data_IF_527294758001
#
_entry.id   IF_527294758001
#
_cell.length_a   1.000
_cell.length_b   1.000
_cell.length_c   1.000
_cell.angle_alpha   90.00
_cell.angle_beta   90.00
_cell.angle_gamma   90.00
#
_symmetry.space_group_name_H-M   'P 1'
#
loop_
_entity.id
_entity.type
_entity.pdbx_description
1 polymer ?
#
# COMPACT_ATOMS: atom_id res chain seq x y z
N UNK A 1 -14.53 -11.45 -14.95
CA UNK A 1 -15.07 -11.38 -14.01
C UNK A 1 -14.33 -11.77 -12.86
N UNK A 2 -12.74 -12.61 -12.94
CA UNK A 2 -11.72 -13.20 -12.18
C UNK A 2 -10.91 -11.66 -11.82
N UNK A 3 -10.75 -10.99 -13.70
CA UNK A 3 -9.98 -9.71 -13.63
C UNK A 3 -10.29 -8.64 -12.96
N UNK A 4 -11.91 -8.55 -12.69
CA UNK A 4 -12.60 -7.46 -12.00
C UNK A 4 -11.99 -7.38 -10.86
N UNK A 5 -12.53 -8.34 -10.34
CA UNK A 5 -12.15 -8.91 -8.80
C UNK A 5 -10.78 -8.99 -8.20
N UNK A 6 -9.47 -9.43 -8.94
CA UNK A 6 -8.07 -9.08 -8.48
C UNK A 6 -7.73 -7.90 -8.88
N UNK A 7 -8.49 -7.00 -9.90
CA UNK A 7 -8.18 -5.44 -9.69
C UNK A 7 -8.31 -4.90 -8.55
N UNK A 8 -9.76 -5.24 -8.19
CA UNK A 8 -10.32 -4.49 -6.87
C UNK A 8 -9.43 -4.53 -5.71
N UNK A 9 -8.52 -6.19 -5.82
CA UNK A 9 -7.96 -6.75 -4.31
C UNK A 9 -6.64 -6.40 -4.50
N UNK A 10 -5.95 -5.87 -5.87
CA UNK A 10 -4.32 -5.62 -6.13
C UNK A 10 -4.13 -3.90 -6.06
N UNK A 11 -5.19 -3.26 -6.19
CA UNK A 11 -5.30 -1.93 -6.25
C UNK A 11 -5.22 -1.04 -4.25
N UNK A 12 -5.26 -1.68 -3.47
CA UNK A 12 -4.85 -1.01 -2.28
C UNK A 12 -3.27 -1.15 -2.20
N UNK A 13 -2.52 -1.84 -2.61
CA UNK A 13 -1.06 -2.67 -2.85
C UNK A 13 -0.71 -1.41 -4.12
N UNK A 14 -1.11 -1.91 -4.73
CA UNK A 14 -0.93 -0.43 -5.91
C UNK A 14 -1.04 0.60 -6.00
N UNK A 15 -2.11 1.09 -5.07
CA UNK A 15 -2.63 2.37 -4.75
C UNK A 15 -0.80 3.57 -3.68
N UNK A 16 -0.36 2.73 -3.15
CA UNK A 16 1.25 3.06 -3.03
C UNK A 16 2.44 2.90 -4.22
N UNK A 17 2.30 2.27 -4.96
CA UNK A 17 3.00 2.34 -6.18
C UNK A 17 2.46 2.45 -7.39
N UNK A 18 1.24 3.25 -7.79
CA UNK A 18 0.51 3.64 -8.85
C UNK A 18 -1.02 4.41 -8.58
N UNK A 19 -0.75 5.47 -8.18
CA UNK A 19 -2.45 6.41 -7.96
C UNK A 19 -3.29 5.87 -8.70
N UNK A 20 -4.58 6.27 -8.76
CA UNK A 20 -6.23 7.23 -9.31
C UNK A 20 -7.50 6.20 -9.24
N UNK A 21 -8.32 6.42 -9.29
CA UNK A 21 -8.99 8.21 -8.91
C UNK A 21 -10.50 8.03 -8.00
N UNK A 22 -10.31 9.29 -7.53
CA UNK A 22 -11.94 9.84 -7.54
C UNK A 22 -12.85 10.17 -6.72
N UNK A 23 -13.61 11.60 -6.77
CA UNK A 23 -14.67 12.45 -5.60
C UNK A 23 -14.21 12.89 -4.37
N UNK A 24 -14.27 14.80 -4.06
CA UNK A 24 -15.41 15.46 -3.80
C UNK A 24 -15.24 16.10 -2.35
N UNK A 25 -15.14 17.11 -2.42
CA UNK A 25 -15.67 18.46 -1.37
C UNK A 25 -14.66 18.48 -0.19
N UNK A 26 -13.92 20.09 -0.23
CA UNK A 26 -14.18 21.34 0.57
C UNK A 26 -14.23 21.35 2.09
N UNK A 27 -13.22 21.97 3.13
CA UNK A 27 -13.10 22.66 4.41
C UNK A 27 -11.77 23.43 4.68
N UNK A 28 -12.32 24.82 5.14
CA UNK A 28 -11.32 25.74 5.36
C UNK A 28 -10.33 25.36 6.81
N UNK A 29 -9.50 25.90 6.62
CA UNK A 29 -8.40 25.83 7.73
C UNK A 29 -8.38 26.75 9.00
N UNK A 30 -8.21 25.76 10.47
CA UNK A 30 -8.25 27.24 11.32
C UNK A 30 -6.61 26.57 11.95
N UNK A 31 -6.15 27.60 12.41
CA UNK A 31 -4.49 28.08 13.01
C UNK A 31 -3.92 27.49 14.16
N UNK A 32 -2.83 26.83 13.79
CA UNK A 32 -2.27 25.88 14.26
C UNK A 32 -1.18 25.98 15.75
N UNK A 33 -1.02 25.72 16.98
CA UNK A 33 0.06 25.71 18.21
C UNK A 33 1.04 24.68 18.12
N UNK A 34 2.29 25.03 18.25
CA UNK A 34 3.81 24.67 17.78
C UNK A 34 4.49 23.56 18.97
N UNK A 35 4.24 22.50 19.23
CA UNK A 35 5.14 21.80 19.78
C UNK A 35 6.04 21.09 18.92
N UNK A 36 7.80 20.83 18.66
CA UNK A 36 8.11 19.91 18.17
C UNK A 36 8.29 19.76 17.97
N UNK A 37 7.64 18.13 17.46
CA UNK A 37 7.67 16.49 17.46
C UNK A 37 8.86 16.32 16.33
N UNK A 38 9.13 15.33 16.77
CA UNK A 38 9.93 14.22 15.77
C UNK A 38 9.39 13.38 14.99
N UNK A 39 9.72 13.93 13.85
CA UNK A 39 8.83 13.30 12.76
C UNK A 39 9.45 12.38 12.29
N UNK A 40 10.48 11.85 12.60
CA UNK A 40 11.33 10.93 11.91
C UNK A 40 11.35 9.50 13.06
N UNK A 41 10.92 9.90 13.61
CA UNK A 41 11.37 8.54 14.74
C UNK A 41 10.49 7.74 14.35
N UNK A 42 8.96 7.91 14.55
CA UNK A 42 8.18 6.84 14.39
C UNK A 42 6.87 7.03 13.30
N UNK A 43 6.73 6.51 12.08
CA UNK A 43 6.68 6.70 10.58
C UNK A 43 5.20 6.20 11.10
N UNK A 44 4.41 5.36 11.87
CA UNK A 44 3.36 4.69 12.24
C UNK A 44 2.52 5.72 12.91
N UNK A 45 3.05 6.11 14.07
CA UNK A 45 2.25 7.50 14.78
C UNK A 45 2.00 8.56 14.28
N UNK A 46 2.26 9.14 12.71
CA UNK A 46 2.32 9.79 12.04
C UNK A 46 1.15 9.30 11.33
N UNK A 47 0.61 8.47 10.84
CA UNK A 47 -0.33 8.03 9.87
C UNK A 47 -1.71 8.15 10.89
N UNK A 48 -3.00 8.65 10.40
CA UNK A 48 -3.98 8.46 11.04
C UNK A 48 -4.38 7.21 11.57
N UNK A 49 -5.49 7.18 12.77
CA UNK A 49 -5.89 6.26 13.79
C UNK A 49 -7.07 5.95 13.16
N UNK A 50 -7.42 3.99 13.26
CA UNK A 50 -8.14 3.30 12.63
C UNK A 50 -8.07 3.08 11.24
N UNK A 51 -6.96 2.87 10.43
CA UNK A 51 -6.59 2.22 9.05
C UNK A 51 -7.90 1.08 9.22
N UNK A 52 -7.99 0.48 8.14
CA UNK A 52 -8.85 -0.88 7.78
C UNK A 52 -7.71 -1.39 7.52
N UNK A 53 -6.64 -0.88 6.66
CA UNK A 53 -5.31 -2.27 6.79
C UNK A 53 -4.19 -0.97 6.69
N UNK A 54 -3.21 -1.46 7.33
CA UNK A 54 -1.57 -1.08 7.29
C UNK A 54 -0.72 -2.02 6.36
N UNK A 55 -0.27 -1.15 5.86
CA UNK A 55 1.43 -1.72 5.14
C UNK A 55 2.61 -1.42 5.22
N UNK A 56 3.50 -2.42 4.94
CA UNK A 56 4.79 -1.72 5.37
C UNK A 56 5.57 -2.39 3.73
N UNK A 57 6.43 -1.61 3.11
CA UNK A 57 7.31 -1.78 1.76
C UNK A 57 8.41 -1.71 2.31
N UNK A 58 9.14 -2.87 2.45
CA UNK A 58 10.88 -2.41 2.43
C UNK A 58 11.07 -1.80 0.72
N UNK A 59 11.01 -0.47 0.79
CA UNK A 59 11.46 -0.61 -0.92
C UNK A 59 13.40 -0.85 -1.49
N UNK A 60 13.56 -0.48 -0.21
CA UNK A 60 15.15 -0.60 -1.26
C UNK A 60 15.06 -2.21 -0.97
N UNK A 61 14.69 -3.75 -0.27
CA UNK A 61 14.72 -4.75 -0.67
C UNK A 61 14.17 -5.28 -1.68
N UNK A 62 12.82 -4.40 -1.72
CA UNK A 62 11.73 -4.53 -2.77
C UNK A 62 12.39 -4.14 -4.64
N UNK A 63 13.32 -3.34 -5.01
CA UNK A 63 13.82 -2.84 -5.78
C UNK A 63 15.47 -3.65 -5.52
N UNK A 64 15.94 -4.04 -5.32
CA UNK A 64 17.15 -4.93 -5.10
C UNK A 64 16.93 -6.35 -5.40
N UNK A 65 15.45 -6.56 -5.76
CA UNK A 65 15.63 -8.20 -6.99
C UNK A 65 16.02 -8.03 -8.13
N UNK A 66 16.97 -8.89 -8.33
CA UNK A 66 18.17 -9.09 -9.50
C UNK A 66 17.52 -9.55 -10.62
N UNK A 67 15.99 -10.25 -10.56
CA UNK A 67 15.61 -11.21 -11.83
C UNK A 67 14.64 -9.65 -11.87
N UNK A 68 13.92 -9.16 -10.99
CA UNK A 68 12.54 -8.44 -11.44
C UNK A 68 12.69 -7.20 -11.11
N UNK A 69 13.70 -6.41 -9.92
CA UNK A 69 13.83 -4.96 -9.48
C UNK A 69 13.98 -3.80 -10.25
N UNK A 70 14.40 -4.19 -11.70
CA UNK A 70 14.54 -2.94 -12.91
C UNK A 70 12.93 -2.99 -13.18
N UNK A 71 12.42 -3.82 -13.54
CA UNK A 71 11.10 -3.87 -13.98
C UNK A 71 10.15 -3.11 -13.02
N UNK A 72 10.48 -3.58 -11.62
CA UNK A 72 9.07 -2.62 -11.29
C UNK A 72 9.90 -1.59 -10.41
N UNK A 73 10.96 -0.97 -10.98
CA UNK A 73 11.47 0.19 -11.00
C UNK A 73 10.89 1.17 -11.68
N UNK A 74 10.60 0.34 -12.99
CA UNK A 74 9.77 1.21 -14.38
C UNK A 74 8.51 1.35 -13.90
N UNK A 75 8.03 0.38 -13.51
CA UNK A 75 6.82 0.60 -13.23
C UNK A 75 6.42 1.18 -11.97
N UNK A 76 6.63 1.94 -10.67
CA UNK A 76 6.88 2.33 -9.84
C UNK A 76 7.38 3.51 -10.93
N UNK A 77 8.45 4.11 -10.95
CA UNK A 77 8.69 5.57 -12.10
C UNK A 77 7.44 5.70 -12.65
N UNK A 78 6.86 5.19 -13.63
CA UNK A 78 5.60 5.42 -14.53
C UNK A 78 4.45 5.59 -13.63
N UNK A 79 3.94 4.93 -12.55
CA UNK A 79 2.93 5.45 -11.42
C UNK A 79 2.97 5.87 -10.76
N UNK A 80 4.38 6.75 -10.50
CA UNK A 80 4.95 8.48 -9.65
C UNK A 80 3.96 9.14 -9.87
N UNK A 81 3.67 9.79 -9.26
CA UNK A 81 3.02 11.56 -9.10
C UNK A 81 4.14 11.92 -9.82
N UNK A 82 5.14 12.16 -9.43
CA UNK A 82 6.64 12.63 -9.47
C UNK A 82 7.85 11.70 -9.67
N UNK A 83 8.76 12.38 -10.56
CA UNK A 83 9.78 11.79 -11.46
C UNK A 83 10.73 12.65 -10.88
N UNK A 84 11.97 12.26 -11.46
CA UNK A 84 13.29 12.56 -11.21
C UNK A 84 13.47 13.97 -11.59
N UNK A 85 12.81 14.66 -12.29
CA UNK A 85 12.94 16.23 -12.75
C UNK A 85 12.32 16.96 -11.35
N UNK A 86 11.55 16.62 -10.37
CA UNK A 86 10.87 16.93 -9.34
C UNK A 86 11.94 16.31 -8.07
N UNK A 87 13.25 15.44 -8.55
CA UNK A 87 13.93 15.33 -7.19
C UNK A 87 13.85 14.21 -7.12
N UNK A 88 12.57 13.09 -7.00
CA UNK A 88 11.91 12.00 -6.33
C UNK A 88 11.90 11.01 -7.63
N UNK A 89 13.04 9.94 -7.00
CA UNK A 89 12.90 8.23 -8.15
C UNK A 89 12.59 7.31 -6.82
N UNK A 90 11.22 6.75 -6.67
CA UNK A 90 10.78 5.79 -5.77
C UNK A 90 12.03 4.70 -5.85
N UNK A 91 12.62 4.40 -6.89
CA UNK A 91 13.96 3.34 -6.41
C UNK A 91 15.26 3.79 -6.00
N UNK A 92 15.30 4.95 -6.05
CA UNK A 92 16.54 5.42 -5.58
C UNK A 92 16.58 6.19 -4.23
N UNK A 93 15.28 6.76 -3.92
CA UNK A 93 15.26 8.05 -3.09
C UNK A 93 14.57 7.39 -1.27
N UNK A 94 13.50 6.20 -2.12
CA UNK A 94 12.36 5.69 -1.24
C UNK A 94 13.25 4.22 -0.60
N UNK A 95 13.23 4.43 0.93
CA UNK A 95 13.64 3.32 2.04
C UNK A 95 12.76 2.57 2.23
N UNK A 96 11.85 2.96 2.89
CA UNK A 96 10.43 1.91 3.56
C UNK A 96 9.42 3.07 3.31
N UNK A 97 8.12 2.39 3.07
CA UNK A 97 6.75 3.10 3.00
C UNK A 97 5.78 2.40 3.94
N UNK A 98 5.04 3.27 5.09
CA UNK A 98 4.42 2.52 5.81
C UNK A 98 3.17 3.29 5.35
N UNK A 99 1.98 2.21 4.82
CA UNK A 99 0.99 3.07 4.27
C UNK A 99 -0.66 2.64 5.24
N UNK A 100 -1.66 3.51 5.49
CA UNK A 100 -2.82 3.05 6.31
C UNK A 100 -4.05 3.51 5.08
N UNK A 101 -4.60 2.59 5.25
CA UNK A 101 -6.06 2.38 4.03
C UNK A 101 -7.04 3.22 4.75
N UNK A 102 -8.06 3.81 4.48
CA UNK A 102 -8.99 4.30 5.46
C UNK A 102 -10.35 4.12 4.86
N UNK A 103 -10.45 3.83 3.39
CA UNK A 103 -11.50 3.56 2.92
C UNK A 103 -11.59 2.38 1.73
N UNK A 104 -12.39 1.25 1.43
CA UNK A 104 -12.32 0.29 0.93
C UNK A 104 -12.46 0.52 -0.86
N UNK A 105 -12.88 1.92 -0.88
CA UNK A 105 -13.18 2.33 -1.97
C UNK A 105 -12.06 3.41 -2.57
N UNK A 106 -11.00 3.32 -1.81
CA UNK A 106 -9.36 3.66 -2.60
C UNK A 106 -9.31 5.25 -2.12
N UNK A 107 -10.26 6.15 -1.77
CA UNK A 107 -10.42 7.53 -1.75
C UNK A 107 -10.20 8.12 -0.61
N UNK A 108 -9.50 7.47 0.19
CA UNK A 108 -8.39 7.70 1.59
C UNK A 108 -7.18 7.21 1.98
N UNK A 109 -6.08 7.15 1.36
CA UNK A 109 -5.33 6.45 1.46
C UNK A 109 -4.11 7.59 2.00
N UNK A 110 -3.42 7.42 3.31
CA UNK A 110 -1.75 8.18 3.19
C UNK A 110 -0.87 7.07 3.72
N UNK A 111 0.45 7.46 3.00
CA UNK A 111 1.57 6.85 3.20
C UNK A 111 2.27 8.07 3.39
N UNK A 112 3.14 7.28 4.86
CA UNK A 112 4.30 7.72 5.52
C UNK A 112 5.59 7.23 4.96
N UNK A 113 6.40 7.73 3.59
CA UNK A 113 7.63 7.74 3.59
C UNK A 113 8.85 7.88 3.75
N UNK A 114 9.87 6.96 4.24
CA UNK A 114 11.17 7.12 4.93
C UNK A 114 11.88 6.81 3.34
N UNK A 115 13.02 8.59 3.58
CA UNK A 115 13.71 7.75 2.58
C UNK A 115 15.03 9.49 2.20
N UNK A 116 15.18 9.84 1.10
CA UNK A 116 15.91 11.47 0.77
C UNK A 116 14.76 11.84 0.18
N UNK A 117 14.44 13.21 0.80
CA UNK A 117 13.80 14.27 0.02
C UNK A 117 14.00 15.41 -0.49
N UNK A 118 13.84 16.01 -1.72
CA UNK A 118 14.33 17.31 -1.63
C UNK A 118 13.56 18.53 -2.35
N UNK A 119 13.31 19.00 -1.25
CA UNK A 119 11.75 19.81 -1.15
C UNK A 119 11.95 21.15 -1.59
N UNK A 120 13.44 21.45 -2.03
CA UNK A 120 13.56 22.88 -2.91
C UNK A 120 13.52 22.48 -3.98
N UNK A 121 13.98 21.43 -4.75
CA UNK A 121 13.85 20.70 -6.02
C UNK A 121 12.36 20.29 -6.64
N UNK A 122 11.92 19.78 -4.98
CA UNK A 122 9.75 19.72 -5.99
C UNK A 122 9.88 20.99 -6.07
N UNK A 123 9.83 21.91 -4.98
CA UNK A 123 9.16 23.49 -5.03
C UNK A 123 9.58 23.84 -6.39
N UNK A 124 10.58 23.64 -6.50
CA UNK A 124 11.11 24.53 -8.28
C UNK A 124 10.48 23.73 -9.46
N UNK A 125 10.03 22.18 -8.93
CA UNK A 125 9.94 21.89 -10.27
C UNK A 125 7.93 22.55 -10.27
N UNK A 126 7.45 22.34 -8.56
CA UNK A 126 6.06 22.93 -9.17
C UNK A 126 5.92 24.67 -9.60
N UNK A 127 6.96 25.55 -9.33
CA UNK A 127 6.76 27.23 -9.50
C UNK A 127 7.70 26.93 -10.99
N UNK A 128 7.76 26.44 -11.84
CA UNK A 128 8.19 26.02 -12.83
C UNK A 128 7.16 24.93 -13.92
N UNK A 129 6.11 24.75 -13.20
CA UNK A 129 4.78 23.93 -13.74
C UNK A 129 4.99 23.24 -14.35
N UNK A 130 6.23 22.14 -14.24
CA UNK A 130 6.68 20.62 -14.61
C UNK A 130 5.48 19.87 -15.06
N UNK A 131 4.76 19.43 -16.08
CA UNK A 131 3.86 18.25 -15.82
C UNK A 131 4.90 17.10 -14.93
N UNK A 132 4.07 16.59 -14.86
CA UNK A 132 4.37 14.83 -14.68
C UNK A 132 4.45 14.26 -15.69
N UNK A 133 5.17 13.13 -15.68
CA UNK A 133 5.11 11.72 -16.70
C UNK A 133 4.08 11.66 -16.92
N UNK A 134 2.45 12.10 -16.48
CA UNK A 134 1.17 11.28 -16.71
C UNK A 134 0.69 12.47 -17.88
N UNK A 135 1.73 13.74 -17.78
CA UNK A 135 0.94 14.78 -18.72
C UNK A 135 -0.21 16.12 -17.81
N UNK A 136 0.15 15.79 -16.56
CA UNK A 136 -0.36 16.30 -15.64
C UNK A 136 0.33 17.57 -15.32
N UNK A 137 -0.30 18.90 -15.03
CA UNK A 137 0.58 19.38 -14.44
C UNK A 137 0.39 19.14 -12.60
N UNK A 138 1.95 19.60 -12.04
CA UNK A 138 1.96 19.50 -11.02
C UNK A 138 1.46 20.99 -10.02
N UNK A 139 0.39 20.55 -9.13
CA UNK A 139 0.05 22.04 -8.16
C UNK A 139 0.92 22.07 -7.06
N UNK A 140 1.17 22.81 -7.09
CA UNK A 140 1.82 23.07 -5.04
C UNK A 140 -0.04 24.18 -4.78
N UNK A 141 0.18 23.79 -3.71
CA UNK A 141 -0.63 24.45 -2.39
C UNK A 141 -0.07 24.36 -1.22
N UNK A 142 -0.81 25.17 -0.64
CA UNK A 142 -0.65 24.97 0.65
C UNK A 142 -1.76 24.41 2.02
N UNK A 143 -1.56 23.51 2.73
CA UNK A 143 -2.05 22.91 4.22
C UNK A 143 -1.91 22.96 4.99
N UNK A 144 -1.62 23.24 6.14
CA UNK A 144 -1.51 23.26 7.96
C UNK A 144 0.27 23.83 7.94
N UNK A 145 1.01 24.75 7.09
CA UNK A 145 1.57 25.50 6.88
C UNK A 145 2.74 24.54 6.30
N UNK A 146 2.23 23.62 5.31
CA UNK A 146 3.38 22.93 4.42
C UNK A 146 2.80 22.57 3.15
N UNK A 147 3.96 22.99 2.11
CA UNK A 147 3.50 23.08 0.64
C UNK A 147 2.73 21.03 0.46
N UNK A 148 2.10 21.18 -0.08
CA UNK A 148 1.64 20.15 -1.17
C UNK A 148 1.18 20.36 -2.40
N UNK A 149 2.11 18.74 -2.95
CA UNK A 149 2.31 18.86 -4.15
C UNK A 149 1.40 17.72 -4.98
N UNK A 150 0.35 18.02 -5.57
CA UNK A 150 -0.52 17.28 -6.17
C UNK A 150 -0.65 17.32 -8.08
N UNK A 151 -0.95 16.07 -8.19
CA UNK A 151 -1.20 15.46 -9.52
C UNK A 151 -2.57 14.43 -9.22
N UNK A 152 -3.63 15.02 -10.02
CA UNK A 152 -4.91 13.92 -9.93
C UNK A 152 -5.04 13.55 -8.82
N UNK A 153 -5.49 14.43 -7.99
CA UNK A 153 -5.52 14.29 -6.43
C UNK A 153 -4.91 13.51 -5.69
N UNK A 154 -3.64 12.81 -6.22
CA UNK A 154 -2.79 12.17 -4.81
C UNK A 154 -1.64 13.42 -5.51
N UNK A 155 -1.33 13.38 -3.96
CA UNK A 155 0.60 14.16 -3.90
C UNK A 155 1.56 13.57 -3.03
N UNK A 156 2.20 14.41 -2.38
CA UNK A 156 3.25 14.11 -1.47
C UNK A 156 3.79 15.51 -0.76
N UNK A 157 3.78 15.63 0.35
CA UNK A 157 4.42 16.73 0.89
C UNK A 157 5.62 16.61 2.08
N UNK A 158 6.36 16.90 1.85
CA UNK A 158 7.84 16.73 2.12
C UNK A 158 7.64 17.40 3.86
N UNK A 159 8.15 16.67 4.60
CA UNK A 159 8.00 16.84 6.41
C UNK A 159 9.62 17.37 6.86
N UNK A 160 10.10 16.34 6.50
CA UNK A 160 11.73 16.65 6.61
C UNK A 160 12.92 16.30 5.31
N UNK A 161 14.00 16.34 5.72
CA UNK A 161 14.75 15.73 4.42
C UNK A 161 14.86 13.94 4.34
N UNK A 162 14.30 13.05 5.60
CA UNK A 162 13.99 12.16 5.65
C UNK A 162 12.65 11.63 5.75
N UNK A 163 11.44 12.15 5.79
CA UNK A 163 10.40 11.77 6.13
C UNK A 163 9.36 12.87 4.81
N UNK A 164 8.42 12.01 4.39
CA UNK A 164 7.30 12.31 3.18
C UNK A 164 6.06 12.04 3.76
N UNK A 165 4.91 12.73 3.32
CA UNK A 165 3.47 12.08 3.55
C UNK A 165 3.21 12.46 1.64
N UNK A 166 2.75 11.07 1.59
CA UNK A 166 2.37 11.04 -0.33
C UNK A 166 0.56 10.30 0.23
N UNK A 167 0.15 10.41 -0.67
CA UNK A 167 -1.45 9.42 -1.02
C UNK A 167 -2.71 10.32 -1.34
N UNK A 168 -3.63 9.88 -1.38
CA UNK A 168 -4.90 11.14 -1.78
C UNK A 168 -4.88 12.20 -0.80
N UNK A 169 -5.06 13.44 -1.46
CA UNK A 169 -5.16 15.10 -0.61
C UNK A 169 -5.57 14.67 0.86
N UNK A 170 -7.13 14.01 1.12
CA UNK A 170 -8.01 13.95 1.93
C UNK A 170 -6.69 13.09 3.05
N UNK A 171 -6.43 12.24 2.55
CA UNK A 171 -5.37 11.47 3.29
C UNK A 171 -4.17 12.15 3.82
N UNK A 172 -3.22 13.14 3.09
CA UNK A 172 -2.54 13.56 3.08
C UNK A 172 -2.94 14.94 4.39
N UNK A 173 -4.21 16.15 3.66
CA UNK A 173 -4.75 16.79 4.86
C UNK A 173 -4.43 16.26 6.40
N UNK A 174 -5.15 14.60 6.44
CA UNK A 174 -5.34 14.46 7.58
C UNK A 174 -4.48 14.03 8.55
N UNK A 175 -2.74 13.29 7.96
CA UNK A 175 -2.05 13.23 8.41
C UNK A 175 -1.27 14.78 9.04
N UNK A 176 -1.85 15.78 8.06
CA UNK A 176 -0.84 17.36 8.25
C UNK A 176 -1.76 17.96 9.60
N UNK A 177 -3.07 17.37 9.86
CA UNK A 177 -3.92 18.22 10.54
C UNK A 177 -3.60 17.23 12.25
N UNK A 178 -3.23 16.11 12.22
CA UNK A 178 -2.56 15.51 13.05
C UNK A 178 -1.18 16.00 13.67
N UNK A 179 -0.67 16.35 12.77
CA UNK A 179 0.95 17.32 13.23
C UNK A 179 0.42 18.50 13.46
N UNK A 180 -0.48 19.66 13.19
CA UNK A 180 -0.52 20.92 13.17
C UNK A 180 -1.35 20.76 15.01
N UNK A 181 -1.96 19.91 15.08
CA UNK A 181 -2.64 19.54 16.31
C UNK A 181 -2.06 19.23 17.58
N UNK A 182 -0.66 18.55 17.05
CA UNK A 182 0.36 18.03 18.37
C UNK A 182 -0.72 16.66 19.02
N UNK A 183 -1.30 15.90 17.37
CA UNK A 183 -2.10 14.84 18.13
C UNK A 183 -1.38 13.61 17.53
N UNK A 184 -0.21 13.88 17.62
CA UNK A 184 0.45 12.52 16.70
C UNK A 184 0.84 11.49 17.99
N UNK A 185 0.40 10.19 17.55
CA UNK A 185 0.02 9.21 18.72
C UNK A 185 0.13 7.45 18.01
N UNK A 186 1.13 7.06 18.44
CA UNK A 186 0.66 5.43 17.72
C UNK A 186 -0.60 4.52 18.48
N UNK A 187 -1.33 4.92 17.53
CA UNK A 187 -2.85 4.15 17.98
C UNK A 187 -2.77 2.59 17.03
N UNK A 188 -1.59 1.94 16.54
CA UNK A 188 -2.13 0.93 15.72
C UNK A 188 -1.79 -0.51 16.88
N UNK A 189 -2.97 -1.19 16.23
CA UNK A 189 -3.05 -2.72 17.55
C UNK A 189 -1.44 -3.12 18.28
N UNK A 190 -1.10 -3.97 18.75
CA UNK A 190 0.18 -4.56 18.77
C UNK A 190 0.08 -5.29 17.67
N UNK A 191 -0.43 -6.26 17.09
CA UNK A 191 -0.23 -7.31 16.58
C UNK A 191 -0.43 -7.06 15.02
N UNK A 192 -0.65 -5.14 15.07
CA UNK A 192 -0.76 -5.03 13.25
C UNK A 192 0.86 -4.53 13.76
N UNK A 193 1.49 -3.89 14.58
CA UNK A 193 2.80 -4.14 14.45
C UNK A 193 4.14 -5.04 14.89
N UNK A 194 4.07 -6.09 15.38
CA UNK A 194 4.42 -7.87 15.02
C UNK A 194 4.09 -7.94 13.87
N UNK A 195 3.02 -7.79 13.09
CA UNK A 195 3.35 -7.80 11.07
C UNK A 195 4.02 -7.06 10.41
N UNK A 196 4.12 -5.71 10.79
CA UNK A 196 4.85 -4.72 10.57
C UNK A 196 6.14 -4.86 10.12
N UNK A 197 6.81 -5.03 11.47
CA UNK A 197 8.30 -5.10 12.08
C UNK A 197 8.60 -6.69 11.57
N UNK A 198 8.02 -7.79 10.79
CA UNK A 198 8.59 -8.60 10.31
C UNK A 198 9.77 -8.83 9.99
N UNK A 199 11.08 -9.36 10.37
CA UNK A 199 11.82 -9.17 9.80
C UNK A 199 12.37 -9.73 8.27
N UNK A 200 12.94 -9.50 7.20
CA UNK A 200 12.84 -10.54 6.40
C UNK A 200 12.00 -10.20 5.08
N UNK A 201 10.83 -9.34 5.56
CA UNK A 201 9.85 -8.98 4.87
C UNK A 201 9.98 -7.97 3.73
N UNK A 202 10.15 -8.50 2.59
CA UNK A 202 9.88 -6.54 1.64
C UNK A 202 8.73 -5.91 1.62
N UNK A 203 7.53 -7.37 2.03
CA UNK A 203 5.91 -6.20 2.49
C UNK A 203 5.37 -7.18 3.48
N UNK A 204 4.57 -6.14 4.23
CA UNK A 204 3.78 -7.16 5.66
C UNK A 204 2.30 -6.08 5.34
N UNK A 205 1.43 -6.71 4.93
CA UNK A 205 -0.12 -6.18 5.46
C UNK A 205 -0.64 -6.86 6.88
N UNK A 206 -1.28 -5.78 6.92
CA UNK A 206 -2.04 -6.12 8.55
C UNK A 206 -3.63 -5.62 7.90
N UNK A 207 -4.57 -6.26 7.97
CA UNK A 207 -6.07 -5.84 7.85
C UNK A 207 -7.03 -5.83 9.09
N UNK A 208 -8.15 -5.03 9.22
CA UNK A 208 -8.78 -5.12 10.87
C UNK A 208 -10.48 -5.19 10.33
N UNK A 209 -11.08 -6.46 9.43
CA UNK A 209 -12.01 -6.38 9.62
C UNK A 209 -13.38 -6.10 10.49
N UNK A 210 -12.64 -6.51 11.46
CA UNK A 210 -13.36 -7.01 12.71
C UNK A 210 -14.10 -5.41 13.62
N UNK A 211 -12.83 -4.54 13.62
CA UNK A 211 -13.46 -3.37 14.02
C UNK A 211 -13.64 -2.16 13.19
N UNK A 212 -13.67 -2.68 11.79
CA UNK A 212 -14.25 -1.71 11.07
C UNK A 212 -15.24 -2.00 10.42
N UNK A 213 -16.40 -1.67 10.51
CA UNK A 213 -17.85 -1.91 9.94
C UNK A 213 -17.59 -2.34 8.58
N UNK A 214 -17.41 -0.73 8.00
CA UNK A 214 -17.44 -0.58 6.68
C UNK A 214 -16.72 -1.79 5.69
N UNK A 215 -15.59 -2.30 6.28
CA UNK A 215 -14.97 -3.15 5.78
C UNK A 215 -15.30 -4.65 5.83
N UNK A 216 -15.91 -5.20 6.46
CA UNK A 216 -16.97 -6.44 6.50
C UNK A 216 -18.04 -6.38 5.44
N UNK A 217 -18.30 -6.16 5.46
CA UNK A 217 -19.59 -5.35 4.11
C UNK A 217 -19.06 -5.73 2.82
N UNK A 218 -17.60 -4.42 2.57
CA UNK A 218 -16.97 -4.88 1.49
C UNK A 218 -16.22 -5.99 1.03
N UNK A 219 -15.63 -7.04 1.98
CA UNK A 219 -15.20 -8.11 1.90
C UNK A 219 -16.28 -8.90 1.34
N UNK A 220 -17.86 -9.26 1.97
CA UNK A 220 -18.45 -10.20 1.41
C UNK A 220 -19.26 -9.79 -0.20
N UNK A 221 -19.02 -8.59 -0.55
CA UNK A 221 -18.89 -8.37 -1.95
C UNK A 221 -17.62 -9.08 -3.08
N UNK A 222 -16.52 -9.32 -2.50
CA UNK A 222 -15.60 -10.08 -3.39
C UNK A 222 -16.07 -11.60 -3.49
N UNK A 223 -15.93 -11.87 -5.50
CA UNK A 223 -16.20 -13.79 -5.33
C UNK A 223 -15.01 -13.77 -4.93
N UNK A 224 -14.75 -14.01 -3.68
CA UNK A 224 -13.62 -14.76 -2.89
C UNK A 224 -14.58 -15.35 -1.61
N UNK A 225 -14.96 -16.45 -1.49
CA UNK A 225 -15.20 -17.10 -0.16
C UNK A 225 -15.23 -17.31 1.20
N UNK A 226 -13.78 -17.36 1.11
CA UNK A 226 -13.00 -17.34 1.96
C UNK A 226 -12.44 -15.81 2.84
N UNK A 227 -13.03 -14.65 2.01
CA UNK A 227 -12.81 -13.54 2.63
C UNK A 227 -14.06 -13.18 3.54
N UNK A 228 -15.24 -13.94 3.32
CA UNK A 228 -16.75 -13.11 3.52
C UNK A 228 -16.67 -13.13 5.19
N UNK A 229 -16.34 -13.65 5.96
CA UNK A 229 -16.13 -14.15 7.47
C UNK A 229 -14.66 -13.88 8.05
N UNK A 230 -13.88 -13.32 7.20
CA UNK A 230 -12.67 -12.99 7.51
C UNK A 230 -12.71 -11.71 8.78
N UNK A 231 -12.05 -12.00 9.75
CA UNK A 231 -11.84 -11.25 10.80
C UNK A 231 -10.70 -10.18 10.70
N UNK A 232 -9.54 -10.86 10.30
CA UNK A 232 -8.16 -9.86 10.37
C UNK A 232 -7.57 -10.96 9.18
N UNK A 233 -6.72 -9.86 8.59
CA UNK A 233 -6.05 -10.46 7.65
C UNK A 233 -4.32 -10.53 8.10
N UNK A 234 -3.61 -11.02 8.10
CA UNK A 234 -2.27 -10.89 7.61
C UNK A 234 -1.69 -11.37 6.28
N UNK A 235 -0.28 -10.45 5.42
CA UNK A 235 0.07 -10.90 4.15
C UNK A 235 1.72 -10.48 4.64
N UNK A 236 2.35 -11.66 4.47
CA UNK A 236 4.03 -11.36 4.01
C UNK A 236 4.51 -11.89 3.19
N UNK A 237 5.54 -11.24 2.30
CA UNK A 237 5.95 -11.16 1.23
C UNK A 237 7.78 -10.98 1.38
N UNK A 238 8.43 -11.65 0.89
CA UNK A 238 10.12 -11.89 0.79
C UNK A 238 10.29 -12.66 -0.33
N UNK A 239 12.07 -12.00 -1.14
CA UNK A 239 12.17 -12.39 -2.27
C UNK A 239 13.09 -13.68 -1.92
N UNK A 240 13.41 -14.33 -0.94
CA UNK A 240 14.20 -15.81 -1.26
C UNK A 240 13.95 -16.17 -2.51
N UNK A 241 15.22 -16.68 -2.66
CA UNK A 241 15.44 -17.80 -3.75
C UNK A 241 14.70 -19.08 -3.63
N UNK A 242 14.09 -19.52 -4.49
CA UNK A 242 14.30 -19.00 -6.09
C UNK A 242 13.13 -18.10 -6.62
N UNK A 243 13.03 -17.41 -5.98
CA UNK A 243 11.31 -16.72 -6.57
C UNK A 243 11.26 -15.48 -5.06
N UNK A 244 9.71 -15.24 -4.97
CA UNK A 244 9.07 -14.93 -4.05
C UNK A 244 7.81 -15.52 -3.33
N UNK A 245 8.18 -15.81 -1.98
CA UNK A 245 7.53 -16.53 -1.05
C UNK A 245 6.24 -15.27 -0.18
N UNK A 246 5.14 -15.85 -0.46
CA UNK A 246 3.83 -15.25 -0.06
C UNK A 246 3.23 -15.91 1.07
N UNK A 247 3.23 -15.36 3.03
CA UNK A 247 2.35 -16.37 3.64
C UNK A 247 1.37 -15.14 3.91
N UNK A 248 0.13 -15.98 4.00
CA UNK A 248 -1.45 -15.63 4.65
C UNK A 248 -1.59 -16.02 5.53
N UNK A 249 -2.13 -15.01 6.22
CA UNK A 249 -3.25 -15.48 7.17
C UNK A 249 -4.42 -15.11 7.55
N UNK A 250 -5.47 -15.58 7.76
CA UNK A 250 -7.21 -15.34 7.96
C UNK A 250 -7.37 -16.36 9.00
N UNK A 251 -7.91 -14.79 9.97
CA UNK A 251 -8.53 -15.14 10.99
C UNK A 251 -9.92 -15.11 11.31
N UNK A 252 -10.54 -15.91 11.69
CA UNK A 252 -12.35 -16.08 11.94
C UNK A 252 -12.62 -15.87 13.36
N UNK A 253 -13.74 -16.08 13.62
CA UNK A 253 -14.43 -15.95 14.50
C UNK A 253 -14.55 -17.10 15.43
N UNK A 254 -14.35 -18.34 14.99
CA UNK A 254 -14.71 -19.72 15.15
C UNK A 254 -13.71 -20.78 14.39
N UNK A 255 -13.60 -21.97 14.91
CA UNK A 255 -12.65 -23.07 13.81
C UNK A 255 -14.05 -23.64 13.01
N UNK A 256 -14.99 -23.22 13.11
CA UNK A 256 -16.22 -23.88 11.47
C UNK A 256 -15.83 -22.80 10.67
N UNK A 257 -16.05 -21.43 10.77
CA UNK A 257 -15.73 -20.37 9.47
C UNK A 257 -13.96 -20.56 9.12
N UNK A 258 -13.37 -21.07 10.01
CA UNK A 258 -11.67 -21.26 9.37
C UNK A 258 -11.40 -22.53 8.85
N UNK A 259 -12.49 -23.33 9.13
CA UNK A 259 -12.85 -24.62 8.42
C UNK A 259 -13.37 -25.00 7.17
N UNK A 260 -13.99 -24.05 6.61
CA UNK A 260 -15.16 -23.88 5.71
C UNK A 260 -14.33 -22.86 4.60
N UNK A 261 -13.50 -22.12 4.97
CA UNK A 261 -12.14 -20.79 4.17
C UNK A 261 -11.58 -21.66 4.22
N UNK A 262 -10.65 -22.73 4.92
CA UNK A 262 -9.61 -23.88 3.86
C UNK A 262 -9.97 -24.04 2.83
N UNK A 263 -11.48 -25.01 2.57
CA UNK A 263 -12.01 -25.45 1.90
C UNK A 263 -11.70 -25.11 0.82
N UNK A 264 -12.47 -24.34 0.99
CA UNK A 264 -12.94 -23.29 0.09
C UNK A 264 -11.31 -22.48 -0.54
N UNK A 265 -10.03 -21.98 -0.06
CA UNK A 265 -8.94 -22.08 -0.38
C UNK A 265 -8.43 -23.34 -1.14
N UNK A 266 -8.77 -24.40 -0.63
CA UNK A 266 -7.70 -25.78 -1.54
C UNK A 266 -8.66 -25.80 -2.52
N UNK A 267 -9.90 -25.57 -2.95
CA UNK A 267 -11.07 -25.68 -4.07
C UNK A 267 -10.16 -24.55 -4.88
N UNK A 268 -10.05 -23.37 -4.50
CA UNK A 268 -9.43 -22.02 -5.64
C UNK A 268 -7.91 -22.85 -6.29
N UNK A 269 -7.25 -23.20 -5.18
CA UNK A 269 -5.74 -23.74 -5.53
C UNK A 269 -5.90 -24.69 -6.54
N UNK A 270 -6.84 -25.82 -6.29
CA UNK A 270 -7.21 -27.13 -7.33
C UNK A 270 -7.63 -26.44 -8.75
N UNK A 271 -8.20 -25.01 -8.98
CA UNK A 271 -8.49 -24.37 -10.01
C UNK A 271 -7.81 -23.75 -10.66
N UNK A 272 -6.56 -23.28 -9.92
CA UNK A 272 -5.51 -22.35 -10.01
C UNK A 272 -4.29 -23.11 -11.21
N UNK A 273 -4.68 -23.87 -11.15
CA UNK A 273 -3.54 -25.07 -12.65
C UNK A 273 -4.11 -24.25 -13.61
N UNK A 274 -5.54 -23.94 -13.50
CA UNK A 274 -5.52 -22.76 -15.27
C UNK A 274 -4.33 -21.62 -15.47
N UNK A 275 -4.18 -20.86 -14.26
CA UNK A 275 -3.09 -19.95 -14.68
C UNK A 275 -1.69 -20.38 -15.17
N UNK A 276 -1.84 -20.97 -15.09
CA UNK A 276 -0.50 -22.10 -15.94
C UNK A 276 -0.66 -21.45 -17.34
N UNK A 277 -1.79 -21.29 -17.53
CA UNK A 277 -2.02 -21.38 -19.42
C UNK A 277 -2.30 -19.86 -19.61
N UNK A 278 -1.88 -18.48 -18.63
CA UNK A 278 -1.26 -17.11 -18.97
C UNK A 278 0.28 -17.20 -18.71
N UNK A 279 0.95 -18.45 -18.30
CA UNK A 279 1.85 -17.86 -17.98
C UNK A 279 2.79 -17.40 -16.43
N UNK A 280 1.87 -17.61 -15.25
CA UNK A 280 1.93 -17.57 -14.02
C UNK A 280 2.10 -19.00 -13.64
N UNK A 281 3.36 -19.45 -12.56
CA UNK A 281 3.54 -20.79 -12.22
C UNK A 281 3.51 -20.13 -10.43
N UNK A 282 2.02 -20.99 -9.92
CA UNK A 282 2.22 -20.79 -8.19
C UNK A 282 3.03 -22.09 -7.71
N UNK A 283 3.69 -22.17 -7.06
CA UNK A 283 4.05 -23.41 -6.19
C UNK A 283 4.34 -23.25 -4.49
N UNK A 284 4.01 -24.68 -4.16
CA UNK A 284 4.25 -24.79 -2.79
C UNK A 284 3.19 -24.27 -2.05
N UNK A 285 2.18 -24.28 -2.79
CA UNK A 285 0.39 -23.97 -1.86
C UNK A 285 0.09 -25.05 -1.09
N UNK A 286 0.36 -24.44 -0.16
CA UNK A 286 -0.03 -24.88 1.24
C UNK A 286 -0.82 -24.12 2.17
N UNK A 287 -2.13 -24.76 2.76
CA UNK A 287 -3.24 -24.28 3.61
C UNK A 287 -3.08 -25.15 4.76
N UNK A 288 -2.93 -24.45 5.77
CA UNK A 288 -2.67 -25.07 6.87
C UNK A 288 -4.06 -24.38 7.91
N UNK A 289 -4.54 -25.26 8.74
CA UNK A 289 -5.96 -24.52 9.79
C UNK A 289 -5.16 -24.86 11.30
N UNK A 290 -5.09 -23.65 12.15
CA UNK A 290 -4.69 -23.57 13.40
C UNK A 290 -5.61 -22.87 14.30
N UNK A 291 -6.86 -23.87 14.63
CA UNK A 291 -7.65 -23.38 15.42
C UNK A 291 -8.50 -21.90 14.71
N UNK A 292 -8.87 -21.12 14.84
CA UNK A 292 -9.52 -20.03 13.91
C UNK A 292 -8.84 -19.18 13.01
N UNK A 293 -7.57 -20.12 12.75
CA UNK A 293 -6.83 -18.97 11.65
C UNK A 293 -6.70 -20.27 10.56
N UNK A 294 -6.40 -19.58 9.31
CA UNK A 294 -6.20 -20.25 8.44
C UNK A 294 -4.60 -19.51 7.60
N UNK A 295 -3.73 -20.18 7.49
CA UNK A 295 -2.71 -19.99 7.34
C UNK A 295 -2.45 -20.48 5.70
N UNK A 296 -2.21 -19.60 4.56
CA UNK A 296 -1.97 -19.70 3.47
C UNK A 296 0.05 -19.68 3.17
N UNK A 297 0.38 -20.78 2.25
CA UNK A 297 1.63 -19.90 1.86
C UNK A 297 1.56 -20.40 0.40
N UNK A 298 2.35 -19.79 -0.35
CA UNK A 298 2.43 -19.57 -1.83
C UNK A 298 4.01 -19.42 -2.41
N UNK A 299 4.80 -19.72 -3.46
CA UNK A 299 5.89 -19.63 -3.83
C UNK A 299 5.51 -19.46 -5.42
N UNK A 300 6.08 -17.95 -5.85
CA UNK A 300 5.81 -17.20 -6.82
C UNK A 300 7.21 -17.26 -7.90
N UNK A 301 7.37 -18.05 -9.16
CA UNK A 301 8.91 -17.92 -9.71
C UNK A 301 9.21 -16.21 -10.52
N UNK A 302 10.18 -16.51 -10.52
CA UNK A 302 10.85 -15.11 -11.23
C UNK A 302 10.10 -14.65 -12.15
N UNK A 303 10.06 -15.68 -13.54
CA UNK A 303 9.41 -15.21 -14.96
C UNK A 303 7.75 -14.96 -14.23
N UNK A 304 7.04 -15.88 -13.96
CA UNK A 304 5.72 -15.14 -13.46
C UNK A 304 5.68 -13.73 -12.59
N UNK A 305 6.99 -13.58 -11.85
CA UNK A 305 6.77 -12.13 -11.29
C UNK A 305 7.32 -11.33 -12.20
N UNK A 306 8.24 -10.88 -13.25
CA UNK A 306 8.21 -10.23 -14.25
C UNK A 306 7.15 -9.70 -15.50
N UNK A 307 6.42 -11.41 -15.15
CA UNK A 307 5.14 -11.16 -16.33
C UNK A 307 3.81 -10.36 -15.43
N UNK A 308 4.20 -10.45 -14.23
CA UNK A 308 3.06 -9.24 -13.31
C UNK A 308 3.76 -8.01 -13.47
N UNK A 309 4.81 -7.99 -13.05
CA UNK A 309 5.31 -6.18 -13.12
C UNK A 309 5.30 -5.89 -14.21
N UNK A 310 5.67 -6.22 -15.39
CA UNK A 310 5.18 -5.77 -17.04
C UNK A 310 3.63 -5.75 -17.48
N UNK A 311 2.32 -6.77 -16.62
CA UNK A 311 1.58 -6.35 -16.93
C UNK A 311 1.06 -5.31 -15.70
N UNK A 312 1.75 -5.15 -14.67
CA UNK A 312 1.06 -4.01 -13.95
C UNK A 312 0.25 -2.66 -14.54
N UNK A 313 1.14 -1.56 -15.44
CA UNK A 313 0.61 -0.63 -15.70
C UNK A 313 -0.72 -0.78 -16.48
N UNK A 314 -0.69 -2.16 -17.14
CA UNK A 314 -2.04 -2.17 -17.71
C UNK A 314 -3.40 -2.86 -16.78
N UNK A 315 -3.03 -3.22 -15.60
CA UNK A 315 -3.75 -4.16 -14.64
C UNK A 315 -4.25 -2.71 -13.65
N UNK A 316 -3.46 -1.63 -13.25
CA UNK A 316 -3.28 -0.33 -12.63
C UNK A 316 -3.78 0.49 -13.53
N UNK A 317 -4.73 0.23 -15.07
CA UNK A 317 -4.96 1.27 -15.68
C UNK A 317 -4.15 2.43 -15.98
N UNK A 318 -2.99 2.28 -16.01
CA UNK A 318 -2.19 3.31 -16.51
C UNK A 318 -1.66 3.20 -17.51
N UNK A 319 -2.36 3.51 -18.50
CA UNK A 319 -1.62 4.11 -20.24
C UNK A 319 -0.31 4.59 -20.36
#
# INVERSE_FOLDING_TARGET
MIRTALSKLVVPLALVLGAVPFVGCGGEPAQAPSAQVDLDSDPVALLPSSAIAYARLDAKAFFASQSFGPDLAKAAEKGSPLGEEAGFLPSRDLEVAHVGIYSTQGADVAAVLTGHFDAAKMKAAADAHMRARSGSAIVASQYAGRDVYTVDNVGITVLTPKTAVAGTETGIRRVLDRIRDGRIKHDAPPWVDETLKMHGAVLSIAADAQSQPGASESLKQLPLPWLTSAQKARVLMDFNAPGSNLAGTLSYADEGQAGQAAQALNNAAATARIFALIGLQFRDFKVTTEKTDVQVRISVDDQSLRTMAQGLPQWLGLR
#
